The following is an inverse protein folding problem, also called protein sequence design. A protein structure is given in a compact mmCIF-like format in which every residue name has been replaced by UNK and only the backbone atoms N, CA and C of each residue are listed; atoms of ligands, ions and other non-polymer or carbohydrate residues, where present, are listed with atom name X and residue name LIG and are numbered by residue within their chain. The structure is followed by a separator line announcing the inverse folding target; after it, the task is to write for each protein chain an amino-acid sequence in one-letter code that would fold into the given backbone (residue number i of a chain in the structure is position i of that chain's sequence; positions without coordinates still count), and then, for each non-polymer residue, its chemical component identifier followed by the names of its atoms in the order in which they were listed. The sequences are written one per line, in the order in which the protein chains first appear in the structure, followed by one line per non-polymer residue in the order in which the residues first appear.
data_IF_799564609502
#
_entry.id   IF_799564609502
#
_cell.length_a   1.000
_cell.length_b   1.000
_cell.length_c   1.000
_cell.angle_alpha   90.00
_cell.angle_beta   90.00
_cell.angle_gamma   90.00
#
_symmetry.space_group_name_H-M   'P 1'
#
loop_
_entity.id
_entity.type
_entity.pdbx_description
1 polymer ?
#
# COMPACT_ATOMS: atom_id res chain seq x y z
N UNK A 1 -24.29 22.35 -10.68
CA UNK A 1 -23.51 22.44 -9.62
C UNK A 1 -23.69 22.00 -8.12
N UNK A 2 -25.27 21.70 -7.91
CA UNK A 2 -25.35 21.71 -6.39
C UNK A 2 -25.17 19.93 -6.49
N UNK A 3 -25.11 19.37 -7.20
CA UNK A 3 -25.12 17.47 -6.78
C UNK A 3 -24.11 17.15 -6.42
N UNK A 4 -22.76 17.83 -6.97
CA UNK A 4 -21.47 17.58 -6.41
C UNK A 4 -21.50 17.71 -5.06
N UNK A 5 -21.57 18.93 -4.28
CA UNK A 5 -21.13 19.19 -3.19
C UNK A 5 -22.06 18.46 -2.09
N UNK A 6 -23.10 17.71 -2.26
CA UNK A 6 -23.69 16.49 -1.43
C UNK A 6 -23.28 15.72 -1.21
N UNK A 7 -22.45 14.99 -2.53
CA UNK A 7 -21.75 13.77 -2.31
C UNK A 7 -20.37 13.99 -1.52
N UNK A 8 -20.06 15.05 -1.70
CA UNK A 8 -18.70 15.63 -1.11
C UNK A 8 -18.76 15.30 0.61
N UNK A 9 -20.16 16.10 1.05
CA UNK A 9 -20.76 16.40 2.75
C UNK A 9 -20.67 14.65 2.83
N UNK A 10 -21.20 13.71 2.03
CA UNK A 10 -21.67 12.26 2.60
C UNK A 10 -20.31 11.87 3.23
N UNK A 11 -19.26 12.03 1.82
CA UNK A 11 -18.11 10.90 1.93
C UNK A 11 -17.25 11.73 3.36
N UNK A 12 -17.24 13.09 3.24
CA UNK A 12 -16.86 13.89 4.87
C UNK A 12 -16.99 13.34 5.98
N UNK A 13 -18.58 13.74 5.81
CA UNK A 13 -19.45 12.61 7.02
C UNK A 13 -19.06 11.60 7.60
N UNK A 14 -19.23 10.29 6.26
CA UNK A 14 -18.70 8.89 6.58
C UNK A 14 -17.61 9.07 6.62
N UNK A 15 -16.38 9.70 6.52
CA UNK A 15 -14.98 9.40 6.77
C UNK A 15 -14.69 10.09 8.00
N UNK A 16 -15.54 11.32 8.73
CA UNK A 16 -15.40 11.56 9.94
C UNK A 16 -16.15 10.65 11.05
N UNK A 17 -17.25 10.42 10.62
CA UNK A 17 -17.46 9.52 11.31
C UNK A 17 -16.95 8.30 11.86
N UNK A 18 -16.62 7.61 10.51
CA UNK A 18 -15.68 6.41 10.63
C UNK A 18 -14.55 6.82 11.43
N UNK A 19 -13.66 7.89 11.45
CA UNK A 19 -12.39 8.60 12.40
C UNK A 19 -13.22 8.54 14.01
N UNK A 20 -14.49 8.76 14.24
CA UNK A 20 -15.09 9.15 16.10
C UNK A 20 -15.19 8.02 16.28
N UNK A 21 -15.64 6.95 15.73
CA UNK A 21 -15.81 5.46 16.13
C UNK A 21 -15.12 5.25 17.00
N UNK A 22 -13.48 5.10 16.22
CA UNK A 22 -12.10 4.53 17.08
C UNK A 22 -11.34 5.38 18.22
N UNK A 23 -12.05 6.45 18.50
CA UNK A 23 -11.03 7.18 19.06
C UNK A 23 -11.40 7.02 20.47
N UNK A 24 -11.65 5.51 21.02
CA UNK A 24 -11.98 5.00 22.07
C UNK A 24 -10.52 3.66 22.18
N UNK A 25 -10.22 3.24 21.12
CA UNK A 25 -9.44 2.26 20.83
C UNK A 25 -7.73 2.14 20.51
N UNK A 26 -7.39 3.19 20.94
CA UNK A 26 -5.48 2.89 20.87
C UNK A 26 -4.89 4.10 22.41
N UNK A 27 -5.11 3.36 23.24
CA UNK A 27 -4.52 3.50 24.80
C UNK A 27 -3.55 1.94 24.95
N UNK A 28 -2.12 2.05 24.28
CA UNK A 28 -1.08 1.42 24.33
C UNK A 28 -0.02 2.13 24.51
N UNK A 29 0.62 2.07 26.04
CA UNK A 29 1.55 2.91 26.05
C UNK A 29 2.88 2.63 25.37
N UNK A 30 3.46 3.00 23.86
CA UNK A 30 4.43 2.72 23.36
C UNK A 30 5.04 3.99 24.32
N UNK A 31 6.65 3.48 24.76
CA UNK A 31 7.94 4.36 25.24
C UNK A 31 8.17 5.31 23.86
N UNK A 32 8.30 6.84 24.17
CA UNK A 32 8.50 7.70 23.12
C UNK A 32 9.99 7.69 22.87
N UNK A 33 10.58 6.78 21.89
CA UNK A 33 11.52 7.15 21.04
C UNK A 33 11.38 7.98 19.69
N UNK A 34 12.06 9.10 20.01
CA UNK A 34 11.69 9.58 18.84
C UNK A 34 12.49 9.24 17.58
N UNK A 35 12.18 8.37 16.77
CA UNK A 35 12.40 7.98 15.82
C UNK A 35 11.80 9.14 14.74
N UNK A 36 12.31 9.82 13.60
CA UNK A 36 11.91 10.82 12.35
C UNK A 36 11.56 9.64 11.65
N UNK A 37 10.08 10.11 11.50
CA UNK A 37 9.09 8.77 10.99
C UNK A 37 9.61 7.95 9.95
N UNK A 38 10.21 6.80 9.70
CA UNK A 38 10.64 6.56 8.44
C UNK A 38 9.51 6.34 7.49
N UNK A 39 9.91 6.32 5.73
CA UNK A 39 9.43 5.74 4.49
C UNK A 39 8.97 4.84 4.87
N UNK A 40 7.63 4.74 3.98
CA UNK A 40 6.77 3.68 4.04
C UNK A 40 6.39 3.28 2.58
N UNK A 41 7.41 2.64 1.94
CA UNK A 41 7.33 2.60 0.85
C UNK A 41 8.14 1.55 -0.09
N UNK A 42 8.16 1.10 -1.74
CA UNK A 42 8.66 0.68 -2.57
C UNK A 42 9.77 1.71 -3.14
N UNK A 43 10.92 1.09 -3.93
CA UNK A 43 11.45 1.22 -4.26
C UNK A 43 11.17 1.83 -5.98
N UNK A 44 11.27 2.84 -6.88
CA UNK A 44 10.72 3.14 -8.25
C UNK A 44 10.77 2.42 -8.91
N UNK A 45 12.02 1.44 -9.71
CA UNK A 45 12.22 0.58 -10.76
C UNK A 45 11.85 -0.75 -10.43
N UNK A 46 10.78 -1.05 -8.91
CA UNK A 46 10.67 -2.37 -8.46
C UNK A 46 9.70 -2.38 -9.90
N UNK A 47 9.28 -4.07 -10.11
CA UNK A 47 8.46 -4.28 -11.38
C UNK A 47 7.29 -5.17 -10.49
N UNK A 48 5.67 -4.88 -11.55
CA UNK A 48 4.59 -4.85 -11.15
C UNK A 48 3.98 -5.74 -12.36
N UNK A 49 3.54 -6.53 -12.20
CA UNK A 49 2.64 -7.17 -13.29
C UNK A 49 1.30 -6.98 -13.42
N UNK A 50 0.95 -6.48 -14.76
CA UNK A 50 -0.49 -5.84 -15.03
C UNK A 50 -0.97 -7.24 -15.38
N UNK A 51 -2.48 -6.92 -15.65
CA UNK A 51 -3.24 -8.00 -16.05
C UNK A 51 -3.03 -9.12 -17.27
N UNK A 52 -2.84 -7.71 -18.43
CA UNK A 52 -2.12 -7.82 -19.55
C UNK A 52 -1.18 -8.91 -19.90
N UNK A 53 -0.41 -9.60 -18.68
CA UNK A 53 1.04 -9.87 -18.54
C UNK A 53 2.46 -9.12 -18.53
N UNK A 54 2.18 -7.80 -18.81
CA UNK A 54 3.08 -7.00 -18.85
C UNK A 54 3.57 -6.37 -18.09
N UNK A 55 4.72 -6.23 -18.08
CA UNK A 55 5.49 -5.08 -16.17
C UNK A 55 5.75 -3.94 -16.24
N UNK A 56 5.32 -3.37 -15.45
CA UNK A 56 5.47 -1.72 -15.30
C UNK A 56 6.32 -1.21 -13.84
N UNK A 57 7.26 -0.77 -14.27
CA UNK A 57 8.01 0.31 -12.88
C UNK A 57 6.69 0.87 -11.79
N UNK A 58 7.36 0.07 -10.66
CA UNK A 58 6.09 1.54 -9.57
C UNK A 58 6.11 2.58 -9.79
N UNK A 59 7.23 3.28 -10.52
CA UNK A 59 7.16 4.67 -10.44
C UNK A 59 6.58 5.25 -11.42
N UNK A 60 6.13 4.53 -12.36
CA UNK A 60 5.38 4.62 -13.47
C UNK A 60 3.94 4.44 -13.61
N UNK A 61 3.42 3.43 -12.75
CA UNK A 61 1.71 2.93 -12.15
C UNK A 61 1.28 4.44 -11.82
N UNK A 62 -0.06 3.93 -13.34
CA UNK A 62 -0.65 5.25 -12.74
C UNK A 62 -2.36 4.59 -12.52
N UNK A 63 -2.89 5.64 -11.80
CA UNK A 63 -4.74 5.34 -11.66
C UNK A 63 -5.44 4.44 -12.42
N UNK A 64 -6.32 3.44 -12.41
CA UNK A 64 -7.16 2.61 -13.02
C UNK A 64 -5.82 1.24 -13.93
N UNK A 65 -4.38 1.61 -13.70
CA UNK A 65 -4.29 0.61 -14.04
C UNK A 65 -4.55 -0.99 -13.90
N UNK A 66 -4.96 -1.75 -13.84
CA UNK A 66 -4.91 -3.37 -13.57
C UNK A 66 -3.63 -4.46 -13.33
N UNK A 67 -3.57 -4.84 -12.32
CA UNK A 67 -2.53 -5.33 -11.50
C UNK A 67 -2.71 -6.79 -11.07
N UNK A 68 -1.56 -7.60 -10.95
CA UNK A 68 -1.98 -8.77 -10.54
C UNK A 68 -1.83 -8.75 -8.70
N UNK A 69 -2.55 -9.16 -8.30
CA UNK A 69 -2.30 -9.65 -6.77
C UNK A 69 -2.58 -11.06 -6.08
N UNK A 70 -2.66 -10.87 -4.76
CA UNK A 70 -3.14 -12.45 -4.43
C UNK A 70 -4.33 -12.10 -3.21
N UNK A 71 -5.22 -13.19 -3.04
CA UNK A 71 -6.44 -13.30 -2.16
C UNK A 71 -6.89 -14.43 -1.74
N UNK A 72 -6.68 -14.73 -0.97
CA UNK A 72 -7.16 -16.21 -0.19
C UNK A 72 -6.43 -16.92 -0.94
N UNK A 73 -5.07 -17.25 -1.20
CA UNK A 73 -4.38 -17.93 -1.78
C UNK A 73 -4.74 -18.02 -3.46
N UNK A 74 -5.53 -17.18 -3.87
CA UNK A 74 -6.15 -17.05 -5.72
C UNK A 74 -4.69 -15.94 -5.97
N UNK A 75 -4.69 -16.05 -6.99
CA UNK A 75 -4.09 -15.00 -8.37
C UNK A 75 -5.31 -13.80 -8.77
N UNK A 76 -5.38 -12.93 -8.06
CA UNK A 76 -6.31 -12.40 -9.01
C UNK A 76 -5.90 -11.06 -9.33
N UNK A 77 -7.01 -10.17 -10.26
CA UNK A 77 -6.72 -9.08 -10.77
C UNK A 77 -7.50 -7.95 -9.79
N UNK A 78 -6.85 -6.77 -9.63
CA UNK A 78 -6.85 -5.48 -8.83
C UNK A 78 -6.29 -4.23 -9.80
N UNK A 79 -7.24 -3.10 -9.28
CA UNK A 79 -6.60 -1.92 -9.99
C UNK A 79 -6.14 -1.36 -9.10
N UNK A 80 -4.76 -0.39 -9.23
CA UNK A 80 -4.87 0.37 -8.63
C UNK A 80 -5.20 1.85 -8.97
N UNK A 81 -5.47 2.57 -7.46
CA UNK A 81 -6.35 3.73 -6.95
C UNK A 81 -6.29 4.65 -6.96
N UNK A 82 -4.62 4.93 -6.62
CA UNK A 82 -4.27 6.32 -6.36
C UNK A 82 -2.69 5.66 -5.97
N UNK A 83 -1.33 6.72 -5.34
CA UNK A 83 -0.03 7.00 -5.22
C UNK A 83 -0.67 7.69 -3.61
N UNK A 84 -0.53 7.24 -2.48
CA UNK A 84 -0.74 7.84 -1.55
C UNK A 84 0.72 8.30 -1.05
N UNK A 85 1.66 8.13 -1.66
CA UNK A 85 2.92 8.95 -1.52
C UNK A 85 4.02 8.63 -2.35
N UNK A 86 4.67 10.04 -2.70
CA UNK A 86 5.95 9.39 -4.00
C UNK A 86 6.78 10.49 -3.68
N UNK A 87 7.76 10.53 -3.19
CA UNK A 87 9.09 11.33 -3.56
C UNK A 87 10.08 10.58 -4.35
N UNK A 88 10.43 11.24 -5.44
CA UNK A 88 10.96 11.21 -6.27
C UNK A 88 12.47 10.86 -6.11
N UNK A 89 13.03 12.40 -5.39
CA UNK A 89 14.58 12.86 -5.07
C UNK A 89 14.95 12.29 -3.71
N UNK A 90 14.14 12.05 -3.01
CA UNK A 90 14.34 11.75 -1.69
C UNK A 90 14.75 9.99 -2.04
N UNK A 91 16.06 9.98 -0.69
CA UNK A 91 16.61 8.68 -0.24
C UNK A 91 16.21 8.23 1.36
N UNK A 92 16.56 6.82 0.64
CA UNK A 92 15.95 6.09 2.15
C UNK A 92 16.60 4.67 1.91
N UNK A 93 16.59 4.48 3.48
CA UNK A 93 17.20 2.88 3.26
C UNK A 93 15.97 1.94 3.42
N UNK A 94 16.62 0.95 2.49
CA UNK A 94 15.67 0.01 2.03
C UNK A 94 16.10 -1.43 2.57
N UNK A 95 14.94 -2.21 3.43
CA UNK A 95 15.23 -3.87 3.35
C UNK A 95 15.45 -4.63 2.08
N UNK A 96 15.96 -5.13 1.17
CA UNK A 96 16.43 -5.87 0.15
C UNK A 96 16.54 -7.11 0.46
N UNK A 97 15.08 -8.12 0.57
CA UNK A 97 14.55 -9.07 0.82
C UNK A 97 14.60 -10.08 -0.01
N UNK A 98 15.72 -11.16 -0.11
CA UNK A 98 15.79 -11.62 -1.41
C UNK A 98 15.69 -13.69 -0.77
N UNK A 99 14.36 -14.08 -1.49
CA UNK A 99 13.99 -15.55 -1.49
C UNK A 99 14.67 -16.61 -1.80
N UNK A 100 14.62 -18.00 -2.00
CA UNK A 100 15.47 -18.83 -2.10
C UNK A 100 15.37 -19.76 -3.70
N UNK A 101 14.00 -18.87 -4.13
CA UNK A 101 13.21 -18.55 -5.61
C UNK A 101 13.95 -17.53 -6.37
N UNK A 102 14.65 -16.83 -6.03
CA UNK A 102 15.88 -15.96 -6.60
C UNK A 102 14.87 -14.18 -6.56
N UNK A 103 13.67 -14.40 -5.66
CA UNK A 103 12.38 -12.99 -5.99
C UNK A 103 13.46 -12.19 -5.25
N UNK A 104 13.33 -11.31 -5.32
CA UNK A 104 14.23 -9.98 -4.52
C UNK A 104 13.21 -8.94 -4.24
N UNK A 105 12.72 -8.40 -2.95
CA UNK A 105 11.69 -7.26 -2.78
C UNK A 105 12.34 -5.92 -1.67
N UNK A 106 12.46 -5.10 -2.41
CA UNK A 106 13.03 -3.63 -1.43
C UNK A 106 11.54 -3.17 -1.10
N UNK A 107 11.81 -2.97 0.39
CA UNK A 107 10.78 -2.33 1.07
C UNK A 107 11.47 -1.42 2.24
N UNK A 108 11.06 -0.48 2.60
CA UNK A 108 11.62 0.37 3.75
C UNK A 108 11.31 -0.56 5.15
N UNK A 109 11.82 0.08 6.35
CA UNK A 109 11.88 -0.63 7.50
C UNK A 109 10.79 -0.96 8.19
N UNK A 110 9.75 0.18 7.96
CA UNK A 110 7.77 -0.07 8.57
C UNK A 110 7.18 -0.65 7.12
N UNK A 111 7.58 -1.32 6.60
CA UNK A 111 6.51 -1.32 5.47
C UNK A 111 5.93 -2.82 5.62
N UNK A 112 4.86 -3.39 5.41
CA UNK A 112 4.38 -4.91 6.06
C UNK A 112 4.48 -5.87 4.40
N UNK A 113 4.64 -6.69 4.81
CA UNK A 113 4.82 -7.54 4.05
C UNK A 113 4.19 -8.86 4.75
N UNK A 114 3.21 -9.60 3.98
CA UNK A 114 2.47 -10.87 4.29
C UNK A 114 3.97 -11.86 4.75
N UNK A 115 3.30 -12.79 5.55
CA UNK A 115 4.65 -13.89 6.43
C UNK A 115 3.70 -15.23 6.18
N UNK A 116 3.76 -16.07 5.79
CA UNK A 116 3.65 -17.48 6.90
C UNK A 116 4.37 -18.19 7.95
N UNK A 117 4.01 -18.40 9.35
CA UNK A 117 4.65 -19.09 9.82
C UNK A 117 4.98 -20.72 9.84
N UNK A 118 5.93 -21.24 10.23
CA UNK A 118 5.97 -22.80 10.94
C UNK A 118 4.77 -23.86 10.84
N UNK A 119 3.64 -23.03 11.21
CA UNK A 119 2.68 -23.96 11.67
C UNK A 119 1.29 -23.94 10.24
N UNK A 120 2.01 -22.52 9.41
CA UNK A 120 1.15 -22.25 8.58
C UNK A 120 0.00 -20.97 8.82
N UNK A 121 0.10 -20.11 9.59
CA UNK A 121 -0.50 -19.07 10.52
C UNK A 121 0.09 -18.18 9.49
N UNK A 122 -0.92 -17.34 8.56
CA UNK A 122 -0.31 -15.59 7.48
C UNK A 122 -0.18 -14.91 9.16
N UNK A 123 0.62 -14.07 8.88
CA UNK A 123 0.76 -13.37 10.01
C UNK A 123 1.31 -11.25 8.78
N UNK A 124 1.18 -10.78 8.91
CA UNK A 124 2.08 -9.54 8.99
C UNK A 124 3.14 -8.89 9.62
N UNK A 125 4.51 -8.84 8.96
CA UNK A 125 5.60 -8.04 9.60
C UNK A 125 5.82 -6.86 9.11
N UNK A 126 6.57 -6.17 10.26
CA UNK A 126 7.66 -5.09 9.09
C UNK A 126 8.48 -5.62 8.24
N UNK A 127 9.08 -5.06 7.12
CA UNK A 127 10.33 -5.22 6.56
C UNK A 127 11.63 -5.55 7.69
N UNK A 128 12.23 -4.32 8.49
CA UNK A 128 12.48 -5.05 10.10
C UNK A 128 12.53 -5.96 10.83
N UNK A 129 11.87 -6.51 10.69
CA UNK A 129 11.62 -7.71 11.56
C UNK A 129 11.67 -9.09 10.84
N UNK A 130 11.61 -8.94 9.64
CA UNK A 130 11.75 -10.47 8.96
C UNK A 130 13.67 -10.79 9.43
N UNK A 131 13.51 -12.07 9.83
CA UNK A 131 14.32 -13.16 9.37
C UNK A 131 14.90 -13.76 8.64
N UNK A 132 16.15 -14.18 7.99
CA UNK A 132 16.75 -15.60 7.42
C UNK A 132 15.75 -16.88 7.49
N UNK A 133 15.05 -17.47 6.69
CA UNK A 133 14.06 -18.92 6.99
C UNK A 133 12.85 -18.13 7.47
N UNK A 134 12.15 -16.90 7.05
CA UNK A 134 11.13 -16.88 7.58
C UNK A 134 10.69 -17.02 6.21
N UNK A 135 8.91 -17.05 5.55
CA UNK A 135 8.90 -17.59 4.51
C UNK A 135 7.82 -16.47 3.87
N UNK A 136 8.26 -16.34 2.72
CA UNK A 136 7.13 -15.05 1.97
C UNK A 136 6.32 -15.74 1.22
N UNK A 137 5.31 -14.96 0.38
CA UNK A 137 4.45 -15.41 -0.59
C UNK A 137 5.10 -14.67 -1.67
N UNK A 138 5.54 -15.92 -2.63
CA UNK A 138 5.97 -15.21 -3.95
C UNK A 138 5.39 -16.13 -5.27
N UNK A 139 5.37 -15.28 -6.17
CA UNK A 139 4.75 -16.20 -7.50
C UNK A 139 6.29 -16.59 -8.64
N UNK A 140 6.38 -18.13 -8.66
CA UNK A 140 7.19 -18.47 -9.10
C UNK A 140 7.12 -19.14 -10.13
N UNK A 141 8.00 -19.14 -11.44
CA UNK A 141 6.99 -20.05 -12.70
C UNK A 141 5.06 -19.97 -12.77
N UNK A 142 4.87 -18.56 -12.75
CA UNK A 142 3.33 -18.56 -12.97
C UNK A 142 2.56 -19.25 -11.79
N UNK A 143 3.21 -19.93 -10.06
CA UNK A 143 2.28 -20.67 -9.35
C UNK A 143 2.50 -19.98 -7.97
N UNK A 144 1.40 -19.57 -7.48
CA UNK A 144 1.88 -19.06 -5.67
C UNK A 144 2.34 -20.38 -5.29
N UNK A 145 3.40 -20.13 -4.07
CA UNK A 145 3.90 -20.83 -3.40
C UNK A 145 4.89 -19.65 -2.40
N UNK A 146 4.90 -20.58 -1.37
CA UNK A 146 6.09 -20.01 0.08
C UNK A 146 7.32 -20.61 -0.35
N UNK A 147 8.39 -19.55 -0.30
CA UNK A 147 9.89 -19.27 -0.53
C UNK A 147 10.64 -18.30 0.91
N UNK A 148 11.76 -19.37 1.74
CA UNK A 148 11.91 -18.51 2.83
C UNK A 148 12.94 -17.71 2.38
N UNK A 149 12.76 -16.44 2.99
CA UNK A 149 14.47 -15.53 2.67
C UNK A 149 16.00 -16.38 3.17
N UNK A 150 16.26 -15.73 1.91
CA UNK A 150 17.65 -16.46 2.39
C UNK A 150 19.32 -15.44 2.86
N UNK A 151 18.85 -14.36 2.23
CA UNK A 151 19.47 -12.91 2.62
C UNK A 151 18.89 -11.67 2.24
N UNK A 152 19.35 -10.83 3.58
CA UNK A 152 18.33 -9.62 3.76
C UNK A 152 19.96 -8.32 3.62
N UNK A 153 19.41 -7.51 2.76
CA UNK A 153 20.63 -6.12 2.78
C UNK A 153 19.48 -4.88 3.34
N UNK A 154 20.28 -4.39 3.30
CA UNK A 154 20.08 -2.87 4.00
C UNK A 154 20.94 -2.18 2.91
N UNK A 155 20.18 -0.87 2.06
CA UNK A 155 20.49 -0.46 1.11
C UNK A 155 20.19 0.81 0.99
N UNK A 156 20.86 1.79 0.65
CA UNK A 156 20.26 3.12 0.26
C UNK A 156 19.84 3.50 -1.20
N UNK A 157 18.31 4.02 -0.91
CA UNK A 157 17.84 3.99 -2.64
C UNK A 157 17.39 5.30 -2.87
N UNK A 158 17.09 5.88 -3.93
CA UNK A 158 16.42 7.18 -4.81
C UNK A 158 15.23 6.82 -4.72
N UNK A 159 14.22 7.44 -4.37
CA UNK A 159 12.57 7.54 -4.79
C UNK A 159 12.19 6.59 -4.10
N UNK A 160 10.73 6.53 -3.35
CA UNK A 160 10.17 6.22 -2.43
C UNK A 160 8.60 6.26 -3.06
N UNK A 161 7.82 5.07 -3.01
CA UNK A 161 6.74 5.17 -3.50
C UNK A 161 5.37 3.82 -2.76
N UNK A 162 4.01 4.91 -2.62
CA UNK A 162 3.11 4.01 -1.92
C UNK A 162 1.79 3.97 -2.36
N UNK A 163 1.92 3.07 -3.67
CA UNK A 163 0.91 2.45 -4.83
C UNK A 163 -0.20 2.28 -3.60
N UNK A 164 -1.73 2.69 -3.73
CA UNK A 164 -2.76 1.88 -3.32
C UNK A 164 -3.82 1.24 -4.16
N UNK A 165 -4.46 -0.14 -3.67
CA UNK A 165 -4.89 -0.96 -4.86
C UNK A 165 -6.34 -1.13 -4.16
N UNK A 166 -7.32 -1.44 -5.04
CA UNK A 166 -8.74 -1.97 -4.44
C UNK A 166 -8.29 -3.24 -3.52
N UNK A 167 -7.51 -3.99 -3.33
CA UNK A 167 -7.21 -4.73 -2.48
C UNK A 167 -6.52 -4.66 -1.16
N UNK A 168 -5.65 -3.63 -1.21
CA UNK A 168 -4.86 -3.18 -0.27
C UNK A 168 -3.39 -4.14 -0.55
N UNK A 169 -3.54 -5.05 -0.89
CA UNK A 169 -2.23 -5.83 -1.51
C UNK A 169 -1.48 -5.65 -3.03
N UNK A 170 -0.70 -6.16 -3.31
CA UNK A 170 0.00 -5.98 -4.65
C UNK A 170 1.37 -6.77 -5.10
N UNK A 171 1.96 -7.38 -6.12
CA UNK A 171 2.90 -8.01 -6.35
C UNK A 171 3.86 -7.14 -6.80
N UNK A 172 5.27 -6.97 -5.80
CA UNK A 172 5.96 -6.84 -6.48
C UNK A 172 7.26 -7.16 -6.62
N UNK A 173 7.94 -7.38 -7.87
CA UNK A 173 9.00 -8.21 -8.34
C UNK A 173 8.78 -10.05 -7.82
N UNK A 174 7.19 -10.09 -7.72
CA UNK A 174 6.76 -11.19 -7.69
C UNK A 174 6.30 -11.86 -6.39
N UNK A 175 6.96 -10.71 -5.57
CA UNK A 175 6.66 -11.00 -4.21
C UNK A 175 5.75 -10.12 -3.73
N UNK A 176 4.53 -10.67 -2.50
CA UNK A 176 3.10 -10.35 -2.42
C UNK A 176 3.54 -9.26 -0.80
N UNK A 177 3.36 -8.05 -1.08
CA UNK A 177 3.01 -7.08 -0.38
C UNK A 177 1.77 -6.07 0.04
N UNK A 178 1.77 -5.32 1.26
CA UNK A 178 0.87 -4.89 1.48
C UNK A 178 0.82 -3.52 0.44
N UNK A 179 -0.48 -2.66 0.65
CA UNK A 179 -0.05 -1.39 0.23
C UNK A 179 0.39 -0.29 1.74
N UNK A 180 0.49 -1.41 2.79
CA UNK A 180 0.32 0.00 4.38
C UNK A 180 2.02 -0.94 4.91
N UNK A 181 2.18 0.21 5.85
CA UNK A 181 3.14 0.55 6.55
C UNK A 181 2.84 0.86 7.94
N UNK A 182 3.64 0.84 8.90
CA UNK A 182 3.21 1.56 10.46
C UNK A 182 2.07 1.25 10.70
N UNK A 183 1.22 0.31 10.60
CA UNK A 183 -0.06 -0.20 11.25
C UNK A 183 0.18 -1.40 11.52
N UNK A 184 0.41 -1.94 12.63
CA UNK A 184 0.79 -3.68 12.81
C UNK A 184 -0.73 -4.48 12.31
N UNK A 185 -1.64 -3.66 11.85
CA UNK A 185 -2.49 -4.30 11.11
C UNK A 185 -2.87 -4.10 9.96
N UNK A 186 -2.99 -4.72 9.22
CA UNK A 186 -3.83 -4.50 7.92
C UNK A 186 -4.57 -4.61 7.87
N UNK A 187 -5.55 -4.89 8.67
CA UNK A 187 -7.03 -5.01 8.82
C UNK A 187 -7.65 -3.61 8.97
N UNK A 188 -6.57 -3.37 10.08
CA UNK A 188 -7.26 -1.56 10.74
C UNK A 188 -6.94 -0.46 9.48
N UNK A 189 -5.71 -0.78 8.51
CA UNK A 189 -5.23 -0.01 7.69
C UNK A 189 -6.69 -0.02 6.43
N UNK A 190 -6.70 -1.27 6.28
CA UNK A 190 -7.42 -1.86 5.11
C UNK A 190 -8.80 -1.01 5.32
N UNK A 191 -9.50 -0.93 6.73
CA UNK A 191 -10.88 0.32 7.15
C UNK A 191 -10.67 1.06 7.11
N UNK A 192 -9.83 1.79 7.72
CA UNK A 192 -9.11 3.13 7.51
C UNK A 192 -9.03 3.78 5.98
N UNK A 193 -8.58 2.97 4.86
CA UNK A 193 -8.70 3.26 3.30
C UNK A 193 -9.92 2.66 2.69
N UNK A 194 -10.93 2.34 3.46
CA UNK A 194 -12.16 1.70 2.96
C UNK A 194 -13.29 2.98 2.37
N UNK A 195 -12.77 4.48 2.61
CA UNK A 195 -13.88 5.53 2.16
C UNK A 195 -12.76 6.35 0.63
N UNK A 196 -11.64 6.03 0.63
CA UNK A 196 -11.11 6.30 -1.05
C UNK A 196 -11.74 5.21 -1.51
N UNK A 197 -11.58 3.89 -1.51
CA UNK A 197 -12.12 2.73 -2.07
C UNK A 197 -13.68 2.94 -2.43
N UNK A 198 -14.35 3.40 -1.78
CA UNK A 198 -15.74 3.72 -2.09
C UNK A 198 -15.78 4.64 -2.90
N UNK A 199 -15.08 6.18 -2.58
CA UNK A 199 -15.11 7.32 -3.55
C UNK A 199 -14.86 6.98 -4.82
N UNK A 200 -13.97 6.13 -4.87
CA UNK A 200 -13.45 5.70 -6.34
C UNK A 200 -14.42 4.86 -7.25
N UNK A 201 -15.17 4.04 -6.77
CA UNK A 201 -16.37 3.25 -7.01
C UNK A 201 -17.19 4.07 -7.34
N UNK A 202 -17.80 4.93 -6.46
CA UNK A 202 -18.82 5.63 -7.07
C UNK A 202 -18.73 7.00 -7.92
N UNK A 203 -17.09 7.43 -7.63
CA UNK A 203 -17.02 8.66 -9.04
C UNK A 203 -17.21 7.41 -10.29
N UNK A 204 -17.16 6.49 -10.10
CA UNK A 204 -16.68 5.25 -12.00
C UNK A 204 -18.16 4.99 -11.93
N UNK A 205 -19.01 4.91 -11.19
CA UNK A 205 -20.50 4.18 -10.87
C UNK A 205 -21.11 5.37 -11.61
N UNK A 206 -20.84 6.88 -11.24
CA UNK A 206 -22.03 7.90 -12.03
C UNK A 206 -20.88 8.47 -13.30
N UNK A 207 -19.81 7.86 -13.67
CA UNK A 207 -19.64 7.89 -15.07
C UNK A 207 -18.70 8.89 -15.03
N UNK A 208 -17.95 9.53 -13.97
CA UNK A 208 -17.28 10.86 -13.74
C UNK A 208 -15.81 10.15 -14.57
N UNK A 209 -14.73 11.22 -14.32
CA UNK A 209 -13.39 10.73 -15.01
C UNK A 209 -13.10 10.46 -13.36
N UNK A 210 -12.15 9.37 -13.72
CA UNK A 210 -11.22 8.50 -12.41
C UNK A 210 -10.91 9.97 -11.53
N UNK A 211 -11.17 10.32 -10.51
CA UNK A 211 -10.92 10.64 -9.31
C UNK A 211 -9.64 11.17 -8.89
N UNK A 212 -9.11 10.17 -9.26
CA UNK A 212 -7.50 9.81 -8.74
C UNK A 212 -6.21 10.46 -9.87
N UNK A 213 -6.99 10.46 -10.67
CA UNK A 213 -6.02 10.61 -12.46
C UNK A 213 -5.53 12.50 -12.24
N UNK A 214 -4.26 12.56 -10.98
CA UNK A 214 -3.94 13.65 -11.28
C UNK A 214 -3.69 15.00 -12.35
N UNK A 215 -3.62 13.87 -13.40
CA UNK A 215 -3.37 14.37 -14.73
C UNK A 215 -4.69 15.02 -15.72
N UNK A 216 -5.85 14.42 -15.06
CA UNK A 216 -6.97 14.49 -16.12
C UNK A 216 -8.03 14.99 -14.93
N UNK A 217 -7.91 15.52 -13.97
CA UNK A 217 -9.18 16.25 -12.64
C UNK A 217 -8.73 18.00 -12.25
N UNK A 218 -9.24 18.59 -13.42
CA UNK A 218 -9.41 20.06 -12.86
C UNK A 218 -10.70 20.06 -11.85
N UNK A 219 -10.39 20.16 -10.42
CA UNK A 219 -11.44 20.87 -9.92
C UNK A 219 -11.90 19.31 -8.93
N UNK A 220 -11.22 18.28 -8.51
CA UNK A 220 -11.24 17.34 -7.50
C UNK A 220 -10.20 17.19 -7.10
N UNK A 221 -9.00 18.05 -7.54
CA UNK A 221 -7.39 17.87 -6.49
C UNK A 221 -7.83 18.14 -4.66
N UNK A 222 -8.81 19.28 -4.39
CA UNK A 222 -8.41 19.43 -2.95
C UNK A 222 -9.63 18.77 -2.16
N UNK A 223 -10.44 17.41 -2.69
CA UNK A 223 -10.90 16.55 -1.99
C UNK A 223 -9.87 15.45 -1.64
N UNK A 224 -9.36 15.17 -2.58
CA UNK A 224 -7.83 14.25 -2.65
C UNK A 224 -7.03 14.76 -1.74
N UNK A 225 -6.17 15.99 -1.82
CA UNK A 225 -5.28 16.86 -0.93
C UNK A 225 -6.74 16.82 0.86
N UNK A 226 -7.36 16.38 0.79
CA UNK A 226 -8.17 17.01 2.04
C UNK A 226 -8.50 15.16 2.89
N UNK A 227 -8.57 14.12 2.07
CA UNK A 227 -8.65 13.00 2.87
C UNK A 227 -6.81 12.06 2.82
N UNK A 228 -6.13 12.75 2.12
CA UNK A 228 -4.62 12.59 2.41
C UNK A 228 -4.17 13.16 3.44
N UNK A 229 -4.64 14.92 3.65
CA UNK A 229 -4.44 15.41 4.94
C UNK A 229 -4.77 14.86 6.16
N UNK A 230 -5.99 13.85 6.13
CA UNK A 230 -6.33 13.01 6.95
C UNK A 230 -5.51 11.67 7.32
N UNK A 231 -5.48 11.10 6.33
CA UNK A 231 -4.55 9.78 6.15
C UNK A 231 -2.95 10.28 6.81
N UNK A 232 -2.65 11.89 6.54
CA UNK A 232 -1.37 12.09 7.05
C UNK A 232 -1.59 12.33 8.63
N UNK A 233 -2.73 13.28 9.30
CA UNK A 233 -2.78 13.53 10.81
C UNK A 233 -3.22 12.48 11.38
N UNK A 234 -3.85 10.91 10.86
CA UNK A 234 -3.80 10.23 11.76
C UNK A 234 -2.55 9.06 11.60
N UNK A 235 -1.69 9.13 10.83
CA UNK A 235 0.00 8.24 10.32
C UNK A 235 -0.89 7.41 10.25
N UNK A 236 -2.23 7.31 9.41
CA UNK A 236 -2.69 5.91 8.91
C UNK A 236 -1.79 4.99 7.92
N UNK A 237 -0.75 4.73 8.29
CA UNK A 237 0.18 3.62 7.35
C UNK A 237 0.30 3.87 6.01
N UNK A 238 0.25 4.86 5.52
CA UNK A 238 0.34 5.30 4.41
C UNK A 238 1.10 5.88 3.49
N UNK A 239 2.33 6.91 4.29
CA UNK A 239 2.88 8.02 4.10
C UNK A 239 4.59 7.49 4.45
N UNK A 240 5.12 7.90 3.55
CA UNK A 240 6.24 8.00 3.23
C UNK A 240 7.31 9.07 3.66
N UNK A 241 7.45 9.78 5.12
CA UNK A 241 8.31 10.89 5.63
C UNK A 241 9.43 10.65 6.02
#
# INVERSE_FOLDING_TARGET
MHSKTNIFYIILIGFIILLNIDSSASDHDDHDDHHDGGAQCFSGDSLIKLSNGEYKEIGNLQSSDEIITIDQSKIISTEMIMMLDKQISKQALFYTLKTDTGNEISLTEYHLIPTINSHGNENYLFAKQIKIGDYLFVLFNGKLTYSPVINITIEMKKGYYAPLTMKGTLLVNNVLASCYANVNNHHLAQYYMAPFRYYYKFARFISLNDPFNINKTEGLYWTVNIMLYFARYFRLGALCL
#
